data_IF_753903675987
#
_entry.id   IF_753903675987
#
_cell.length_a   1.000
_cell.length_b   1.000
_cell.length_c   1.000
_cell.angle_alpha   90.00
_cell.angle_beta   90.00
_cell.angle_gamma   90.00
#
_symmetry.space_group_name_H-M   'P 1'
#
loop_
_entity.id
_entity.type
_entity.pdbx_description
1 polymer ?
#
# COMPACT_ATOMS: atom_id res chain seq x y z
N UNK A 1 -25.25 -0.98 -2.65
CA UNK A 1 -23.90 -1.32 -2.46
C UNK A 1 -22.55 -0.22 -2.81
N UNK A 2 -22.95 1.34 -2.90
CA UNK A 2 -22.00 1.78 -3.04
C UNK A 2 -21.16 2.74 -2.09
N UNK A 3 -20.40 2.63 -1.58
CA UNK A 3 -19.69 3.46 -0.06
C UNK A 3 -18.47 3.13 -0.35
N UNK A 4 -18.20 1.82 -0.44
CA UNK A 4 -16.57 1.00 0.65
C UNK A 4 -15.50 2.08 -0.17
N UNK A 5 -15.62 2.59 -2.11
CA UNK A 5 -14.94 3.52 -2.30
C UNK A 5 -15.01 4.90 -1.97
N UNK A 6 -15.55 5.15 -1.18
CA UNK A 6 -16.13 7.28 -0.98
C UNK A 6 -15.31 6.65 0.75
N UNK A 7 -15.49 5.40 1.52
CA UNK A 7 -15.22 5.80 2.82
C UNK A 7 -13.45 5.36 2.82
N UNK A 8 -13.12 4.61 2.05
CA UNK A 8 -11.82 4.23 1.34
C UNK A 8 -10.98 5.58 1.30
N UNK A 9 -11.45 6.38 0.33
CA UNK A 9 -10.80 7.71 0.08
C UNK A 9 -10.69 8.48 0.77
N UNK A 10 -12.01 8.61 1.70
CA UNK A 10 -11.74 9.76 3.15
C UNK A 10 -11.07 9.18 4.32
N UNK A 11 -10.80 7.77 4.42
CA UNK A 11 -10.07 7.48 5.64
C UNK A 11 -8.63 7.13 5.41
N UNK A 12 -8.11 6.69 3.92
CA UNK A 12 -6.91 6.33 3.61
C UNK A 12 -6.40 8.13 3.80
N UNK A 13 -6.53 8.97 2.74
CA UNK A 13 -6.10 9.92 2.90
C UNK A 13 -5.35 10.88 4.12
N UNK A 14 -6.24 11.05 5.11
CA UNK A 14 -5.71 11.43 6.74
C UNK A 14 -4.99 10.68 7.24
N UNK A 15 -5.19 9.07 7.63
CA UNK A 15 -5.20 8.35 8.35
C UNK A 15 -3.61 7.50 7.70
N UNK A 16 -3.40 7.39 6.37
CA UNK A 16 -2.45 6.75 6.07
C UNK A 16 -0.93 7.79 6.15
N UNK A 17 -1.54 9.33 5.50
CA UNK A 17 -0.15 10.37 5.97
C UNK A 17 0.21 9.97 7.52
N UNK A 18 -0.68 10.09 8.21
CA UNK A 18 -0.34 10.31 9.92
C UNK A 18 0.29 8.54 10.38
N UNK A 19 -0.17 7.18 10.08
CA UNK A 19 -0.24 6.24 10.01
C UNK A 19 1.33 5.88 9.83
N UNK A 20 1.41 6.46 8.29
CA UNK A 20 2.97 6.45 7.39
C UNK A 20 3.69 7.24 8.56
N UNK A 21 3.53 7.99 8.85
CA UNK A 21 4.63 8.77 10.04
C UNK A 21 5.00 8.74 10.84
N UNK A 22 3.94 7.58 11.60
CA UNK A 22 4.14 7.04 13.04
C UNK A 22 5.26 5.95 13.24
N UNK A 23 5.33 5.01 11.94
CA UNK A 23 6.03 3.76 12.06
C UNK A 23 7.40 3.06 11.05
N UNK A 24 8.44 3.64 13.06
CA UNK A 24 9.46 3.42 12.98
C UNK A 24 10.09 2.08 12.62
N UNK A 25 9.41 1.00 12.10
CA UNK A 25 9.78 -0.55 12.69
C UNK A 25 9.00 -1.62 11.50
N UNK A 26 9.94 -2.15 10.92
CA UNK A 26 10.26 -3.56 10.68
C UNK A 26 8.79 -4.65 10.63
N UNK A 27 8.53 -4.63 9.35
CA UNK A 27 7.75 -5.83 9.05
C UNK A 27 7.66 -6.14 7.59
N UNK A 28 7.61 -5.29 6.72
CA UNK A 28 7.49 -5.40 5.33
C UNK A 28 8.20 -5.68 4.26
N UNK A 29 9.75 -5.44 4.90
CA UNK A 29 10.56 -5.49 3.87
C UNK A 29 11.01 -7.24 4.29
N UNK A 30 11.17 -7.52 5.28
CA UNK A 30 11.58 -9.07 5.50
C UNK A 30 10.11 -10.55 4.61
N UNK A 31 8.98 -9.75 4.74
CA UNK A 31 8.45 -10.68 4.41
C UNK A 31 8.03 -10.81 2.37
N UNK A 32 8.72 -10.10 1.60
CA UNK A 32 9.24 -9.58 0.55
C UNK A 32 9.98 -10.13 -0.37
N UNK A 33 11.06 -10.22 0.61
CA UNK A 33 12.53 -10.33 0.52
C UNK A 33 13.11 -11.86 -0.02
N UNK A 34 11.70 -12.93 0.59
CA UNK A 34 11.86 -14.49 0.28
C UNK A 34 11.35 -14.47 -1.43
N UNK A 35 11.46 -13.79 -2.39
CA UNK A 35 11.46 -13.85 -3.87
C UNK A 35 12.95 -13.30 -4.22
N UNK A 36 13.92 -14.51 -4.40
CA UNK A 36 15.35 -14.28 -4.81
C UNK A 36 15.35 -13.19 -6.14
N UNK A 37 15.24 -11.70 -5.39
CA UNK A 37 15.84 -10.48 -6.32
C UNK A 37 15.94 -9.71 -5.62
N UNK A 38 17.12 -9.76 -4.61
CA UNK A 38 17.59 -8.66 -3.24
C UNK A 38 17.78 -6.96 -3.80
N UNK A 39 17.32 -6.16 -5.01
CA UNK A 39 17.19 -5.34 -5.68
C UNK A 39 16.57 -4.88 -6.13
N UNK A 40 15.46 -5.18 -6.07
CA UNK A 40 13.48 -4.51 -6.18
C UNK A 40 12.90 -4.59 -5.24
N UNK A 41 12.92 -4.20 -4.22
CA UNK A 41 12.48 -3.38 -2.65
C UNK A 41 11.68 -2.71 -2.86
N UNK A 42 10.59 -2.54 -3.73
CA UNK A 42 9.64 -1.00 -4.33
C UNK A 42 9.45 -0.39 -3.03
N UNK A 43 10.25 0.99 -2.91
CA UNK A 43 10.53 1.54 -1.65
C UNK A 43 9.39 2.30 -1.35
N UNK A 44 8.01 2.03 -1.95
CA UNK A 44 6.97 3.40 -1.11
C UNK A 44 6.44 3.85 -0.69
N UNK A 45 7.59 3.42 0.58
CA UNK A 45 7.39 3.85 2.16
C UNK A 45 8.13 4.66 2.46
N UNK A 46 9.53 4.69 1.30
CA UNK A 46 10.84 5.40 1.62
C UNK A 46 9.84 7.07 1.03
N UNK A 47 9.38 7.00 0.31
CA UNK A 47 8.89 8.21 -0.58
C UNK A 47 8.06 8.88 -0.04
N UNK A 48 6.68 7.94 0.64
CA UNK A 48 5.72 8.58 1.08
C UNK A 48 6.17 9.11 2.11
N UNK A 49 6.89 8.68 3.17
CA UNK A 49 7.82 9.52 4.06
C UNK A 49 8.62 10.54 4.14
N UNK A 50 8.88 10.79 3.19
CA UNK A 50 10.11 11.78 2.72
C UNK A 50 9.43 13.21 3.41
N UNK A 51 10.12 13.86 3.90
CA UNK A 51 9.92 15.27 4.30
C UNK A 51 9.55 16.25 2.88
N UNK A 52 8.55 16.64 2.66
CA UNK A 52 7.95 17.30 1.85
C UNK A 52 7.81 18.75 1.95
N UNK A 53 8.04 19.34 3.50
CA UNK A 53 7.56 20.40 3.66
C UNK A 53 8.35 21.83 3.43
N UNK A 54 9.82 21.54 2.81
CA UNK A 54 10.19 22.53 2.00
C UNK A 54 11.11 22.15 0.70
N UNK A 55 9.99 21.01 0.10
CA UNK A 55 9.90 20.88 -1.37
C UNK A 55 8.19 20.19 -2.28
N UNK A 56 8.14 21.84 -2.74
CA UNK A 56 6.84 21.99 -3.71
C UNK A 56 6.48 21.09 -4.30
N UNK A 57 7.86 20.52 -5.11
CA UNK A 57 7.78 19.29 -6.17
C UNK A 57 7.77 17.73 -5.79
N UNK A 58 8.35 17.96 -4.65
CA UNK A 58 7.95 16.43 -3.76
C UNK A 58 6.40 16.27 -3.52
N UNK A 59 5.94 17.52 -2.72
CA UNK A 59 4.67 17.46 -2.40
C UNK A 59 3.95 17.01 -3.17
N UNK A 60 3.99 17.69 -4.70
CA UNK A 60 2.62 17.54 -6.02
C UNK A 60 3.47 15.96 -6.36
N UNK A 61 4.39 15.53 -6.16
CA UNK A 61 4.63 14.56 -6.65
C UNK A 61 3.70 13.47 -5.87
N UNK A 62 4.02 13.93 -4.47
CA UNK A 62 3.14 12.68 -3.55
C UNK A 62 1.63 12.76 -3.74
N UNK A 63 1.34 14.15 -4.00
CA UNK A 63 -0.35 13.98 -4.37
C UNK A 63 -0.40 13.26 -5.52
N UNK A 64 0.20 13.32 -6.68
CA UNK A 64 0.65 12.43 -8.00
C UNK A 64 0.06 10.69 -7.51
N UNK A 65 1.51 10.64 -7.07
CA UNK A 65 1.34 9.66 -6.60
C UNK A 65 0.07 9.02 -5.75
N UNK A 66 -0.62 9.34 -4.93
CA UNK A 66 -1.68 8.94 -4.11
C UNK A 66 -2.60 9.10 -5.21
N UNK A 67 -3.16 9.60 -5.77
CA UNK A 67 -4.04 9.67 -6.85
C UNK A 67 -3.80 8.33 -7.73
N UNK A 68 -2.96 8.34 -8.07
CA UNK A 68 -2.72 7.14 -9.07
C UNK A 68 -2.59 5.96 -8.01
N UNK A 69 -2.24 5.65 -6.85
CA UNK A 69 -2.52 4.72 -5.54
C UNK A 69 -4.12 4.25 -5.57
N UNK A 70 -4.38 5.42 -5.43
CA UNK A 70 -6.21 5.27 -5.45
C UNK A 70 -6.58 4.47 -6.51
N UNK A 71 -6.56 4.79 -7.48
CA UNK A 71 -6.81 4.45 -8.52
C UNK A 71 -6.36 2.68 -8.90
N UNK A 72 -4.98 2.53 -8.95
CA UNK A 72 -4.53 1.26 -8.83
C UNK A 72 -5.55 0.32 -7.70
N UNK A 73 -6.10 0.59 -6.41
CA UNK A 73 -6.37 0.22 -5.34
C UNK A 73 -8.01 0.09 -6.10
N UNK A 74 -8.53 0.59 -6.58
CA UNK A 74 -9.65 0.36 -7.35
C UNK A 74 -9.61 -0.34 -8.50
N UNK A 75 -8.57 -0.59 -9.25
CA UNK A 75 -8.53 -1.81 -10.36
C UNK A 75 -8.07 -3.66 -10.06
N UNK A 76 -8.43 -3.37 -8.28
CA UNK A 76 -8.17 -4.68 -7.35
C UNK A 76 -9.63 -5.53 -7.16
N UNK A 77 -9.25 -6.87 -7.44
CA UNK A 77 -10.81 -7.44 -6.82
C UNK A 77 -10.61 -7.27 -5.16
N UNK A 78 -11.95 -6.95 -5.04
CA UNK A 78 -12.66 -6.68 -3.72
C UNK A 78 -11.89 -7.35 -2.19
N UNK A 79 -11.84 -8.30 -2.54
CA UNK A 79 -10.76 -9.20 -1.65
C UNK A 79 -9.37 -8.95 -1.41
N UNK A 80 -8.76 -8.73 -2.55
CA UNK A 80 -7.70 -8.60 -2.67
C UNK A 80 -7.10 -7.06 -2.25
N UNK A 81 -8.00 -5.51 -2.77
CA UNK A 81 -8.05 -4.59 -1.70
C UNK A 81 -8.06 -4.72 -0.45
N UNK A 82 -9.16 -5.33 -0.24
CA UNK A 82 -9.25 -5.32 1.55
C UNK A 82 -8.23 -6.07 2.32
N UNK A 83 -7.70 -7.20 2.08
CA UNK A 83 -7.13 -7.55 2.72
C UNK A 83 -5.55 -6.45 2.61
N UNK A 84 -5.31 -5.86 1.36
CA UNK A 84 -4.15 -4.96 1.41
C UNK A 84 -4.11 -3.60 2.18
N UNK A 85 -5.50 -3.43 2.57
CA UNK A 85 -5.86 -2.28 3.02
C UNK A 85 -5.94 -2.35 4.63
N UNK A 86 -6.45 -3.47 5.35
CA UNK A 86 -6.75 -4.17 6.89
C UNK A 86 -5.34 -3.81 6.71
N UNK A 87 -4.62 -4.55 6.47
CA UNK A 87 -2.85 -5.04 6.46
C UNK A 87 -1.91 -3.51 6.68
N UNK A 88 -2.10 -2.62 5.50
CA UNK A 88 -1.39 -1.59 5.50
C UNK A 88 -2.03 -0.05 6.07
N UNK A 89 -3.18 -0.36 6.17
CA UNK A 89 -3.31 0.93 7.09
C UNK A 89 -4.24 0.97 8.53
N UNK A 90 -5.22 -0.41 8.72
CA UNK A 90 -5.26 -0.24 9.61
C UNK A 90 -4.51 -1.46 10.53
N UNK A 91 -3.74 -2.03 10.26
CA UNK A 91 -2.53 -2.72 11.23
C UNK A 91 -2.91 -3.90 11.35
N UNK A 92 -3.54 -4.85 10.64
CA UNK A 92 -4.35 -5.91 11.03
C UNK A 92 -3.38 -6.78 10.47
N UNK A 93 -2.53 -7.97 11.44
CA UNK A 93 -1.82 -8.65 11.00
C UNK A 93 -2.63 -10.12 9.46
N UNK A 94 -2.02 -10.36 9.23
CA UNK A 94 -2.94 -11.52 8.32
C UNK A 94 -3.47 -12.59 8.58
N UNK A 95 -3.33 -12.66 10.30
CA UNK A 95 -3.87 -13.36 11.45
C UNK A 95 -5.41 -13.07 11.14
N UNK A 96 -4.98 -11.87 11.66
CA UNK A 96 -6.75 -11.26 12.44
C UNK A 96 -7.70 -11.34 11.23
N UNK A 97 -6.59 -10.85 10.04
CA UNK A 97 -7.28 -10.58 8.70
C UNK A 97 -8.00 -11.74 8.96
N UNK A 98 -7.75 -13.20 8.53
CA UNK A 98 -8.06 -14.46 8.41
C UNK A 98 -9.05 -14.75 9.36
N UNK A 99 -9.17 -14.25 10.78
CA UNK A 99 -9.72 -14.60 11.46
C UNK A 99 -11.62 -13.70 11.39
N UNK A 100 -11.28 -12.78 10.83
CA UNK A 100 -12.40 -11.32 11.00
C UNK A 100 -12.92 -11.46 9.61
N UNK A 101 -12.43 -12.74 8.40
CA UNK A 101 -12.89 -12.67 7.18
C UNK A 101 -13.51 -14.37 7.57
N UNK A 102 -13.17 -14.93 8.15
CA UNK A 102 -13.38 -16.57 8.40
C UNK A 102 -13.56 -17.06 6.95
N UNK A 103 -11.67 -17.03 7.08
CA UNK A 103 -11.10 -17.71 5.49
C UNK A 103 -9.75 -18.05 6.21
N UNK A 104 -9.19 -19.15 5.39
CA UNK A 104 -7.96 -19.68 5.68
C UNK A 104 -6.70 -18.67 5.24
N UNK A 105 -5.85 -18.61 6.34
CA UNK A 105 -4.44 -18.01 6.34
C UNK A 105 -4.19 -18.12 5.09
N UNK A 106 -3.58 -18.94 4.11
CA UNK A 106 -3.14 -18.81 3.13
C UNK A 106 -3.41 -18.36 1.76
N UNK A 107 -4.69 -18.36 1.85
CA UNK A 107 -6.20 -17.04 0.87
C UNK A 107 -5.99 -15.95 1.66
N UNK A 108 -5.72 -15.46 3.05
CA UNK A 108 -5.10 -13.95 2.72
C UNK A 108 -3.77 -13.73 1.99
N UNK A 109 -3.04 -14.71 2.69
CA UNK A 109 -1.66 -14.28 2.24
C UNK A 109 -1.61 -14.33 0.59
N UNK A 110 -1.80 -15.49 -0.14
CA UNK A 110 -2.45 -15.17 -1.88
C UNK A 110 -2.83 -13.60 -1.99
N UNK A 111 -4.31 -13.37 -1.69
CA UNK A 111 -4.54 -11.82 -1.86
C UNK A 111 -4.16 -10.77 -1.32
N UNK A 112 -3.14 -10.59 -0.31
CA UNK A 112 -2.41 -9.71 -0.14
C UNK A 112 -0.94 -9.75 -1.31
N UNK A 113 -0.86 -11.06 -1.81
CA UNK A 113 0.48 -11.15 -2.93
C UNK A 113 0.04 -10.49 -4.20
N UNK A 114 -0.95 -11.22 -4.43
CA UNK A 114 -1.73 -10.64 -5.58
C UNK A 114 -2.01 -8.83 -5.84
N UNK A 115 -2.74 -8.48 -4.56
CA UNK A 115 -2.25 -6.87 -4.24
C UNK A 115 -1.15 -6.35 -4.78
N UNK A 116 -0.43 -6.89 -3.48
CA UNK A 116 1.19 -5.70 -3.70
C UNK A 116 1.80 -6.25 -5.52
N UNK A 117 1.60 -7.29 -6.02
CA UNK A 117 2.13 -7.27 -7.32
C UNK A 117 1.46 -6.57 -8.00
N UNK A 118 -0.06 -6.60 -7.87
CA UNK A 118 -0.62 -5.18 -9.09
C UNK A 118 0.19 -4.08 -9.26
N UNK A 119 -0.28 -3.34 -7.72
CA UNK A 119 0.02 -2.16 -7.55
C UNK A 119 1.93 -1.73 -7.61
N UNK A 120 2.28 -2.69 -7.36
CA UNK A 120 4.30 -2.67 -7.79
C UNK A 120 4.24 -2.43 -9.25
N UNK A 121 3.31 -3.35 -10.23
CA UNK A 121 2.86 -3.54 -11.64
C UNK A 121 2.86 -1.84 -12.47
N UNK A 122 1.58 -1.61 -11.45
CA UNK A 122 0.50 -0.25 -11.97
C UNK A 122 1.53 1.13 -12.07
N UNK A 123 2.30 0.82 -10.42
CA UNK A 123 2.70 2.05 -10.25
C UNK A 123 4.51 2.47 -10.20
N UNK A 124 5.05 1.18 -11.09
CA UNK A 124 6.53 1.20 -11.50
C UNK A 124 6.59 2.74 -12.23
N UNK A 125 5.98 2.93 -13.50
CA UNK A 125 6.45 4.08 -14.03
C UNK A 125 6.65 5.41 -13.39
N UNK A 126 5.74 5.55 -12.53
CA UNK A 126 5.60 6.70 -11.53
C UNK A 126 7.03 6.20 -10.88
N UNK A 127 7.21 5.74 -10.49
CA UNK A 127 8.37 5.32 -9.53
C UNK A 127 10.02 5.47 -10.21
N UNK A 128 9.79 4.98 -11.29
CA UNK A 128 11.21 5.38 -12.03
C UNK A 128 11.60 6.54 -12.38
N UNK A 129 10.11 7.52 -12.93
CA UNK A 129 10.24 9.09 -12.46
C UNK A 129 10.72 10.18 -11.88
N UNK A 130 10.67 9.30 -10.58
CA UNK A 130 11.75 10.11 -9.20
C UNK A 130 12.98 9.74 -8.89
N UNK A 131 13.53 8.53 -9.74
CA UNK A 131 14.74 8.17 -9.82
C UNK A 131 15.80 9.05 -10.72
N UNK A 132 15.12 9.92 -11.62
CA UNK A 132 15.86 10.90 -12.52
C UNK A 132 16.24 12.60 -11.90
#
# INVERSE_FOLDING_TARGET
>A
LENAGVWLYAVTRNKITDSYRKKKSESLDELIAGDEDSESTFPIRQLLLADDSNNPELKLFKDIFWDELMKALEELPEKQRRVFVLNELEEKTLQEIAVMENENLKTIISRKGYAVKHLRIRLRSLYEELKF
#
